data_IF_501185986143
#
_entry.id   IF_501185986143
#
_cell.length_a   1.000
_cell.length_b   1.000
_cell.length_c   1.000
_cell.angle_alpha   90.00
_cell.angle_beta   90.00
_cell.angle_gamma   90.00
#
_symmetry.space_group_name_H-M   'P 1'
#
loop_
_entity.id
_entity.type
_entity.pdbx_description
1 polymer ?
#
# COMPACT_ATOMS: atom_id res chain seq x y z
N UNK A 1 -0.84 7.93 -28.30
CA UNK A 1 0.84 7.82 -28.54
C UNK A 1 1.11 7.30 -27.12
N UNK A 2 1.25 6.04 -27.28
CA UNK A 2 1.58 4.75 -25.99
C UNK A 2 3.10 5.10 -25.92
N UNK A 3 3.39 6.43 -25.04
CA UNK A 3 4.88 6.87 -24.60
C UNK A 3 5.60 4.88 -23.68
N UNK A 4 6.23 4.30 -24.19
CA UNK A 4 6.20 2.99 -23.76
C UNK A 4 7.29 3.76 -22.50
N UNK A 5 7.00 2.86 -21.05
CA UNK A 5 7.18 3.08 -19.72
C UNK A 5 8.80 2.49 -20.04
N UNK A 6 9.30 1.92 -21.27
CA UNK A 6 10.90 1.54 -20.67
C UNK A 6 11.48 2.11 -21.77
N UNK A 7 10.88 3.47 -22.20
CA UNK A 7 11.91 4.72 -22.58
C UNK A 7 12.01 5.62 -21.03
N UNK A 8 10.77 6.12 -20.36
CA UNK A 8 10.57 6.45 -19.18
C UNK A 8 12.16 5.64 -17.94
N UNK A 9 11.98 4.36 -18.12
CA UNK A 9 12.81 3.60 -17.76
C UNK A 9 14.49 3.77 -17.66
N UNK A 10 14.96 4.03 -19.27
CA UNK A 10 15.95 3.84 -19.33
C UNK A 10 16.50 5.78 -19.35
N UNK A 11 15.64 6.67 -19.32
CA UNK A 11 15.88 8.02 -19.01
C UNK A 11 15.83 8.36 -17.36
N UNK A 12 15.32 7.58 -15.99
CA UNK A 12 15.40 7.38 -15.03
C UNK A 12 16.93 6.58 -14.71
N UNK A 13 17.41 5.79 -15.35
CA UNK A 13 18.82 4.91 -15.33
C UNK A 13 19.63 6.01 -15.37
N UNK A 14 20.02 6.52 -16.46
CA UNK A 14 20.56 7.60 -17.22
C UNK A 14 21.13 8.35 -16.47
N UNK A 15 19.96 9.46 -15.70
CA UNK A 15 19.83 10.03 -15.14
C UNK A 15 20.30 10.13 -13.41
N UNK A 16 20.68 8.63 -12.78
CA UNK A 16 20.51 8.71 -11.17
C UNK A 16 22.43 8.56 -11.15
N UNK A 17 22.99 8.52 -12.22
CA UNK A 17 24.23 8.39 -12.03
C UNK A 17 25.38 9.31 -11.63
N UNK A 18 24.54 10.76 -12.01
CA UNK A 18 25.43 11.81 -12.12
C UNK A 18 24.94 12.69 -10.65
N UNK A 19 24.02 12.27 -9.70
CA UNK A 19 23.30 13.40 -8.82
C UNK A 19 23.47 12.59 -7.23
N UNK A 20 24.40 11.57 -7.29
CA UNK A 20 23.99 11.26 -5.85
C UNK A 20 25.43 11.65 -4.49
N UNK A 21 25.93 13.05 -5.19
CA UNK A 21 26.69 13.03 -3.93
C UNK A 21 26.12 15.05 -4.00
N UNK A 22 26.50 14.91 -2.80
CA UNK A 22 25.89 16.22 -1.61
C UNK A 22 24.73 16.76 -1.60
N UNK A 23 24.49 16.57 -0.38
CA UNK A 23 23.18 17.89 0.43
C UNK A 23 22.14 16.72 1.41
N UNK A 24 22.76 16.47 2.05
CA UNK A 24 21.25 16.61 3.75
C UNK A 24 21.64 17.58 4.22
N UNK A 25 20.09 18.42 3.76
CA UNK A 25 20.09 19.56 4.05
C UNK A 25 18.19 19.33 4.45
N UNK A 26 17.79 19.24 6.02
CA UNK A 26 16.86 19.24 6.16
C UNK A 26 15.82 20.59 6.03
N UNK A 27 14.70 20.30 4.79
CA UNK A 27 13.85 21.25 4.75
C UNK A 27 12.13 20.65 5.00
N UNK A 28 11.79 21.28 5.86
CA UNK A 28 10.35 21.01 6.46
C UNK A 28 9.28 21.45 5.28
N UNK A 29 8.60 20.85 4.77
CA UNK A 29 7.46 21.58 4.26
C UNK A 29 6.20 20.48 4.71
N UNK A 30 5.10 21.59 5.38
CA UNK A 30 4.27 20.76 5.80
C UNK A 30 3.38 20.28 5.50
N UNK A 31 2.24 19.70 6.16
CA UNK A 31 1.07 18.57 5.25
C UNK A 31 0.88 17.11 5.33
N UNK A 32 1.50 16.78 6.30
CA UNK A 32 0.85 15.51 6.83
C UNK A 32 0.02 15.08 7.77
N UNK A 33 -1.09 15.03 7.34
CA UNK A 33 -2.44 14.81 8.40
C UNK A 33 -1.29 13.30 9.04
N UNK A 34 -1.29 13.26 10.36
CA UNK A 34 -0.67 12.48 11.22
C UNK A 34 -2.01 11.59 11.62
N UNK A 35 -2.29 10.67 10.53
CA UNK A 35 -3.24 9.23 11.38
C UNK A 35 -1.87 8.41 11.24
N UNK A 36 -2.28 8.02 12.79
CA UNK A 36 -1.17 7.25 13.46
C UNK A 36 -1.84 5.42 12.24
N UNK A 37 -0.50 5.16 11.82
CA UNK A 37 -0.77 3.52 10.95
C UNK A 37 0.17 3.14 11.56
N UNK A 38 -0.17 1.92 11.88
CA UNK A 38 0.85 0.63 12.29
C UNK A 38 2.53 1.00 11.58
N UNK A 39 3.36 1.48 12.44
CA UNK A 39 4.56 1.53 11.40
C UNK A 39 5.18 0.20 11.04
N UNK A 40 4.95 -0.41 11.30
CA UNK A 40 5.15 -1.94 10.26
C UNK A 40 5.19 -1.97 9.13
N UNK A 41 4.98 -0.61 8.37
CA UNK A 41 4.68 -0.53 6.78
C UNK A 41 5.16 0.80 6.43
N UNK A 42 6.55 0.95 6.38
CA UNK A 42 7.08 1.85 6.20
C UNK A 42 8.55 2.18 6.01
N UNK A 43 9.29 3.22 4.81
CA UNK A 43 10.81 3.27 4.36
C UNK A 43 11.09 4.06 4.93
N UNK A 44 12.56 4.17 5.11
CA UNK A 44 13.41 5.19 5.70
C UNK A 44 12.84 6.25 4.68
N UNK A 45 13.28 7.72 4.64
CA UNK A 45 13.93 8.49 3.56
C UNK A 45 15.03 8.73 2.82
N UNK A 46 14.71 9.03 1.80
CA UNK A 46 15.73 9.08 0.53
C UNK A 46 15.48 7.58 -0.09
N UNK A 47 14.19 7.27 0.30
CA UNK A 47 13.66 5.40 -0.35
C UNK A 47 13.46 5.95 -1.93
N UNK A 48 14.24 5.94 -2.69
CA UNK A 48 13.88 6.26 -4.25
C UNK A 48 12.58 5.60 -4.52
N UNK A 49 11.64 6.18 -4.90
CA UNK A 49 10.03 5.52 -5.65
C UNK A 49 10.19 5.85 -7.12
N UNK A 50 9.59 4.29 -7.78
CA UNK A 50 9.31 4.81 -9.30
C UNK A 50 8.14 5.35 -9.72
N UNK A 51 8.33 6.60 -10.25
CA UNK A 51 6.70 7.61 -10.88
C UNK A 51 6.70 7.47 -12.43
N UNK A 52 5.69 8.40 -12.50
CA UNK A 52 5.87 8.26 -14.43
C UNK A 52 6.80 9.38 -14.75
N UNK A 53 7.05 10.37 -13.99
CA UNK A 53 8.21 11.17 -14.45
C UNK A 53 9.65 11.29 -14.24
N UNK A 54 9.90 9.98 -13.65
CA UNK A 54 11.41 9.10 -13.07
C UNK A 54 11.43 9.15 -11.65
N UNK A 55 12.14 9.05 -10.67
CA UNK A 55 12.98 8.38 -9.52
C UNK A 55 12.29 9.76 -8.74
N UNK A 56 11.70 9.18 -7.91
CA UNK A 56 11.66 10.39 -6.54
C UNK A 56 11.42 10.23 -5.01
N UNK A 57 12.13 10.68 -4.06
CA UNK A 57 12.22 10.57 -2.74
C UNK A 57 10.52 10.22 -2.39
N UNK A 58 10.88 8.97 -1.08
CA UNK A 58 9.71 8.60 -0.46
C UNK A 58 8.88 10.07 0.30
N UNK A 59 9.63 10.94 1.05
CA UNK A 59 9.23 11.66 1.86
C UNK A 59 8.60 12.91 0.79
N UNK A 60 9.02 12.88 -0.79
CA UNK A 60 8.80 13.99 -1.28
C UNK A 60 7.08 13.58 -2.12
N UNK A 61 6.78 12.22 -2.19
CA UNK A 61 5.65 12.06 -2.82
C UNK A 61 4.29 12.30 -2.01
N UNK A 62 3.43 12.90 -2.85
CA UNK A 62 2.26 13.71 -2.72
C UNK A 62 0.97 12.75 -3.21
N UNK A 63 -0.31 13.35 -1.89
CA UNK A 63 -1.31 12.85 -2.77
C UNK A 63 -1.67 13.53 -4.12
N UNK A 64 -1.93 12.87 -4.99
CA UNK A 64 -2.08 12.84 -6.19
C UNK A 64 -1.29 12.77 -7.22
N UNK A 65 0.19 12.51 -7.04
CA UNK A 65 1.04 12.08 -7.32
C UNK A 65 1.11 10.53 -8.65
N UNK A 66 1.32 10.65 -9.69
CA UNK A 66 1.38 9.00 -9.84
C UNK A 66 2.77 8.05 -9.95
N UNK A 67 2.41 6.90 -9.30
CA UNK A 67 3.88 6.39 -9.30
C UNK A 67 3.43 4.76 -9.83
N UNK A 68 4.07 4.23 -10.43
CA UNK A 68 4.00 2.77 -11.04
C UNK A 68 4.09 1.68 -10.16
N UNK A 69 3.06 1.08 -10.20
CA UNK A 69 2.23 -0.13 -9.35
C UNK A 69 2.24 -1.75 -10.54
N UNK A 70 2.23 -2.31 -9.49
CA UNK A 70 2.42 -3.59 -10.13
C UNK A 70 0.78 -4.49 -9.57
N UNK A 71 -0.31 -4.57 -10.82
CA UNK A 71 -1.50 -5.65 -10.69
C UNK A 71 -0.90 -7.25 -10.65
N UNK A 72 -1.31 -7.11 -8.89
CA UNK A 72 -1.00 -8.65 -8.65
C UNK A 72 -2.08 -9.70 -9.35
N UNK A 73 -3.34 -9.46 -10.21
CA UNK A 73 -4.37 -9.81 -10.89
C UNK A 73 -4.26 -10.09 -11.88
N UNK A 74 -3.36 -9.20 -12.98
CA UNK A 74 -2.79 -9.06 -14.20
C UNK A 74 -1.60 -8.96 -14.16
N UNK A 75 -0.62 -9.41 -13.46
CA UNK A 75 0.47 -9.39 -13.53
C UNK A 75 1.54 -8.16 -14.81
N UNK A 76 0.67 -6.87 -14.97
CA UNK A 76 1.01 -5.80 -15.02
C UNK A 76 1.60 -4.63 -14.72
N UNK A 77 2.27 -3.77 -14.84
CA UNK A 77 2.42 -2.75 -14.72
C UNK A 77 1.23 -1.34 -15.00
N UNK A 78 1.03 -0.97 -13.64
CA UNK A 78 -0.10 0.30 -14.47
C UNK A 78 0.41 1.37 -13.72
N UNK A 79 0.20 2.96 -14.10
CA UNK A 79 0.36 4.22 -13.69
C UNK A 79 -0.30 4.39 -12.76
N UNK A 80 -0.73 4.58 -11.34
CA UNK A 80 -1.47 5.02 -10.62
C UNK A 80 -1.08 5.89 -9.47
N UNK A 81 -2.68 6.83 -9.52
CA UNK A 81 -2.38 7.68 -8.29
C UNK A 81 -2.52 7.51 -6.67
N UNK A 82 -1.49 8.46 -6.24
CA UNK A 82 -1.07 8.24 -4.70
C UNK A 82 -2.46 9.04 -3.87
N UNK A 83 -3.11 8.14 -2.99
CA UNK A 83 -4.10 8.82 -2.59
C UNK A 83 -4.18 9.54 -1.21
N UNK A 84 -3.09 8.77 -0.85
CA UNK A 84 -2.94 9.45 0.88
C UNK A 84 -1.10 8.90 0.91
N UNK A 85 -0.73 9.95 2.22
CA UNK A 85 0.67 9.84 2.27
C UNK A 85 0.92 9.97 3.84
N UNK A 86 1.92 9.25 4.49
CA UNK A 86 2.04 8.96 5.87
C UNK A 86 3.16 8.92 6.26
N UNK A 87 3.42 9.46 7.76
CA UNK A 87 5.12 9.82 8.48
C UNK A 87 4.32 9.01 9.93
N UNK A 88 5.55 7.85 9.61
CA UNK A 88 5.65 7.43 11.24
C UNK A 88 6.78 7.66 11.82
N UNK A 89 6.98 6.84 12.86
CA UNK A 89 8.70 6.65 13.75
C UNK A 89 8.64 5.27 14.16
N UNK A 90 9.92 4.78 14.32
CA UNK A 90 10.30 3.70 14.40
C UNK A 90 11.74 3.35 15.20
N UNK A 91 11.92 2.49 15.81
CA UNK A 91 12.98 1.88 16.31
C UNK A 91 13.65 0.77 15.54
N UNK A 92 13.11 0.14 14.66
CA UNK A 92 13.28 -1.22 13.79
C UNK A 92 13.49 -0.83 12.55
N UNK A 93 14.56 -1.72 12.01
CA UNK A 93 14.82 -1.27 10.51
C UNK A 93 14.92 -2.57 10.11
N UNK A 94 15.02 -2.72 8.80
CA UNK A 94 15.48 -4.42 8.13
C UNK A 94 16.13 -3.59 7.08
N UNK A 95 17.59 -3.88 6.76
CA UNK A 95 18.07 -3.36 5.73
C UNK A 95 18.30 -4.91 4.89
N UNK A 96 17.60 -4.64 3.25
CA UNK A 96 17.98 -5.44 2.68
C UNK A 96 19.40 -5.40 1.30
N UNK A 97 20.25 -6.15 1.20
CA UNK A 97 21.27 -5.32 0.14
C UNK A 97 20.30 -6.27 -1.04
N UNK A 98 20.90 -5.05 -1.97
CA UNK A 98 19.83 -5.86 -3.63
C UNK A 98 20.95 -5.41 -4.45
N UNK A 99 21.81 -6.17 -5.46
CA UNK A 99 23.00 -5.81 -6.14
C UNK A 99 23.68 -4.25 -5.46
N UNK A 100 23.78 -3.35 -5.50
CA UNK A 100 24.66 -2.61 -4.93
C UNK A 100 23.97 -1.66 -4.12
N UNK A 101 22.47 -1.46 -4.14
CA UNK A 101 21.44 -1.05 -3.36
C UNK A 101 21.21 -1.77 -1.99
N UNK A 102 21.16 -0.79 -0.90
CA UNK A 102 20.27 -0.94 0.29
C UNK A 102 19.15 -0.53 0.73
N UNK A 103 18.20 -0.95 0.67
CA UNK A 103 17.07 -0.67 0.45
C UNK A 103 16.24 -1.05 1.97
N UNK A 104 16.11 0.00 3.31
CA UNK A 104 15.59 0.44 4.64
C UNK A 104 14.73 -0.02 4.83
N UNK A 105 13.41 -0.84 5.54
CA UNK A 105 12.47 -0.40 6.02
C UNK A 105 12.12 -0.87 7.39
N UNK A 106 10.48 -0.70 7.59
CA UNK A 106 9.85 -1.34 9.02
C UNK A 106 10.05 -2.96 8.92
N UNK A 107 10.15 -4.01 9.90
CA UNK A 107 10.01 -5.09 9.60
C UNK A 107 8.67 -5.96 9.13
N UNK A 108 7.79 -5.23 8.73
CA UNK A 108 6.40 -5.57 8.61
C UNK A 108 6.37 -5.37 7.14
N UNK A 109 6.77 -4.29 6.69
CA UNK A 109 6.79 -4.56 5.12
C UNK A 109 6.89 -5.50 4.22
N UNK A 110 5.80 -5.92 3.22
CA UNK A 110 5.91 -6.52 2.04
C UNK A 110 6.95 -6.44 0.97
N UNK A 111 7.28 -7.81 0.57
CA UNK A 111 8.10 -7.41 -0.61
C UNK A 111 7.57 -8.59 -1.82
N UNK A 112 7.51 -7.94 -3.13
CA UNK A 112 7.38 -9.61 -3.74
C UNK A 112 8.64 -9.99 -4.02
N UNK A 113 8.27 -11.43 -4.19
CA UNK A 113 9.79 -12.48 -4.35
C UNK A 113 9.09 -13.46 -5.34
N UNK A 114 10.12 -14.11 -6.04
CA UNK A 114 9.45 -14.90 -6.79
C UNK A 114 8.78 -16.00 -6.47
N UNK A 115 8.52 -16.55 -5.24
CA UNK A 115 7.79 -17.51 -4.65
C UNK A 115 6.43 -16.82 -3.69
N UNK A 116 6.41 -15.28 -4.21
CA UNK A 116 5.03 -14.80 -3.51
C UNK A 116 5.45 -13.62 -2.39
N UNK A 117 4.45 -12.62 -1.71
CA UNK A 117 5.17 -12.09 -0.97
C UNK A 117 5.54 -12.49 0.43
N UNK A 118 6.35 -11.99 0.93
CA UNK A 118 7.20 -12.31 1.89
C UNK A 118 7.29 -10.78 2.60
N UNK A 119 7.13 -10.71 4.33
CA UNK A 119 7.58 -9.62 5.27
C UNK A 119 8.92 -9.72 5.16
N UNK A 120 9.33 -8.19 5.10
CA UNK A 120 11.21 -7.85 5.18
C UNK A 120 11.86 -8.85 6.86
N UNK A 121 11.11 -8.65 7.73
CA UNK A 121 11.11 -9.93 8.96
C UNK A 121 11.95 -10.80 8.18
N UNK A 122 11.16 -11.52 7.19
CA UNK A 122 11.19 -13.12 6.85
C UNK A 122 11.83 -13.71 6.00
N UNK A 123 12.41 -11.92 5.15
CA UNK A 123 13.80 -12.56 4.50
C UNK A 123 14.94 -13.01 4.23
N UNK A 124 15.53 -13.37 3.73
CA UNK A 124 16.80 -13.73 3.69
C UNK A 124 17.81 -13.59 2.32
N UNK A 125 19.00 -14.02 2.42
CA UNK A 125 19.57 -14.59 1.28
C UNK A 125 19.53 -15.23 -0.03
N UNK A 126 18.65 -16.44 0.23
CA UNK A 126 18.22 -17.00 -0.73
C UNK A 126 16.75 -16.99 -1.59
N UNK A 127 16.31 -15.59 -0.94
CA UNK A 127 15.17 -14.74 -1.75
C UNK A 127 15.82 -14.26 -2.86
N UNK A 128 14.33 -14.12 -4.28
CA UNK A 128 14.65 -13.44 -5.36
C UNK A 128 13.53 -12.46 -5.29
N UNK A 129 13.78 -11.38 -5.40
CA UNK A 129 12.87 -9.68 -5.23
C UNK A 129 12.46 -9.72 -7.04
N UNK A 130 10.50 -9.61 -6.82
CA UNK A 130 10.42 -9.55 -8.16
C UNK A 130 10.96 -7.65 -8.41
N UNK A 131 11.49 -7.32 -9.75
CA UNK A 131 11.66 -6.26 -10.06
C UNK A 131 11.15 -5.57 -11.54
N UNK A 132 11.17 -4.38 -11.94
CA UNK A 132 10.48 -4.34 -13.33
C UNK A 132 10.99 -4.70 -14.31
N UNK A 133 12.57 -5.16 -14.21
CA UNK A 133 13.54 -5.69 -15.74
C UNK A 133 13.30 -6.81 -15.36
N UNK A 134 14.64 -6.93 -14.50
CA UNK A 134 14.66 -8.23 -13.84
C UNK A 134 14.79 -9.03 -12.87
N UNK A 135 14.33 -10.27 -12.09
CA UNK A 135 14.47 -10.46 -10.76
C UNK A 135 15.86 -10.20 -10.36
N UNK A 136 16.07 -10.02 -8.71
CA UNK A 136 17.19 -10.07 -7.98
C UNK A 136 17.12 -10.72 -6.90
N UNK A 137 18.49 -11.14 -6.97
CA UNK A 137 18.61 -11.83 -5.50
C UNK A 137 19.15 -10.53 -4.62
N UNK A 138 18.69 -11.32 -2.91
CA UNK A 138 19.16 -10.29 -1.83
C UNK A 138 20.55 -11.00 -1.55
N UNK A 139 21.26 -10.20 -1.68
CA UNK A 139 22.37 -10.93 -0.87
C UNK A 139 22.93 -10.67 0.74
N UNK A 140 22.37 -9.38 1.12
CA UNK A 140 21.60 -9.58 2.69
C UNK A 140 20.95 -8.98 3.38
N UNK A 141 20.79 -9.46 4.84
CA UNK A 141 19.53 -8.96 5.61
C UNK A 141 19.76 -8.99 6.94
N UNK A 142 19.70 -7.26 7.18
CA UNK A 142 20.33 -7.04 8.38
C UNK A 142 19.11 -6.43 9.02
N UNK A 143 19.10 -6.91 10.33
CA UNK A 143 17.83 -6.60 11.75
C UNK A 143 18.64 -5.50 12.01
N UNK A 144 18.30 -4.10 12.28
CA UNK A 144 18.84 -3.21 13.28
C UNK A 144 17.79 -2.59 14.05
N UNK A 145 18.37 -2.42 15.17
CA UNK A 145 17.70 -1.70 16.45
C UNK A 145 18.13 -0.08 16.35
N UNK A 146 17.82 0.60 16.54
CA UNK A 146 18.17 2.16 16.53
C UNK A 146 18.24 2.51 17.93
N UNK A 147 18.81 3.39 18.40
CA UNK A 147 19.08 3.89 19.79
C UNK A 147 17.95 5.12 19.70
N UNK A 148 17.24 5.96 18.77
CA UNK A 148 16.37 6.52 19.08
C UNK A 148 15.41 6.24 17.53
N UNK A 149 14.06 7.10 17.92
CA UNK A 149 13.13 7.31 17.05
C UNK A 149 14.02 7.92 15.25
N UNK A 150 13.32 7.09 14.26
CA UNK A 150 13.22 8.13 12.98
C UNK A 150 11.96 8.34 12.51
N UNK A 151 12.19 9.27 11.65
CA UNK A 151 10.41 9.18 10.54
C UNK A 151 11.19 8.02 9.54
N UNK A 152 10.26 7.70 9.21
CA UNK A 152 9.55 6.77 8.02
C UNK A 152 8.27 7.02 7.10
N UNK A 153 8.58 6.59 6.16
CA UNK A 153 7.33 6.99 5.32
C UNK A 153 6.59 5.89 4.59
N UNK A 154 5.85 6.13 4.63
CA UNK A 154 4.51 5.60 3.29
C UNK A 154 3.53 6.36 2.67
N UNK A 155 2.63 5.74 1.51
CA UNK A 155 1.32 6.38 0.74
C UNK A 155 0.71 5.27 0.41
N UNK A 156 -0.37 5.40 0.37
CA UNK A 156 -1.65 4.48 -0.32
C UNK A 156 -1.51 4.99 -1.98
N UNK A 157 -1.19 3.65 -2.70
CA UNK A 157 -1.58 3.62 -4.24
C UNK A 157 -2.85 3.23 -4.19
N UNK A 158 -3.95 4.20 -5.42
CA UNK A 158 -5.24 3.72 -5.76
C UNK A 158 -5.14 2.05 -6.17
N UNK A 159 -6.33 1.27 -6.08
CA UNK A 159 -6.30 -0.14 -6.30
C UNK A 159 -5.49 -0.94 -6.40
N UNK A 160 -4.29 -0.78 -6.90
CA UNK A 160 -3.49 -2.07 -6.35
C UNK A 160 -2.54 -2.26 -5.25
N UNK A 161 -2.14 -1.14 -4.58
CA UNK A 161 -1.75 -1.22 -3.01
C UNK A 161 0.03 -1.58 -3.31
N UNK A 162 0.27 -1.76 -4.49
CA UNK A 162 1.75 -1.94 -4.70
C UNK A 162 2.32 -0.36 -5.08
N UNK A 163 3.67 -0.81 -5.05
CA UNK A 163 4.31 0.33 -5.80
C UNK A 163 5.35 0.06 -5.95
N UNK A 164 6.80 0.39 -6.91
CA UNK A 164 8.29 0.21 -7.39
C UNK A 164 8.83 1.19 -6.74
N UNK A 165 10.21 0.00 -5.96
CA UNK A 165 11.14 1.53 -5.39
C UNK A 165 12.53 0.81 -5.56
N UNK A 166 13.13 1.84 -5.10
CA UNK A 166 14.71 1.49 -5.46
C UNK A 166 15.16 2.19 -6.75
N UNK A 167 16.29 1.84 -7.40
CA UNK A 167 16.72 2.20 -8.83
C UNK A 167 16.36 1.02 -9.59
N UNK A 168 16.44 -0.46 -8.87
CA UNK A 168 16.14 -1.44 -9.94
C UNK A 168 14.49 -2.16 -9.89
N UNK A 169 13.72 -0.96 -9.19
CA UNK A 169 12.32 -1.23 -9.01
C UNK A 169 11.81 -2.33 -8.89
N UNK A 170 12.28 -2.58 -7.52
CA UNK A 170 11.68 -3.73 -6.68
C UNK A 170 10.04 -3.53 -6.42
N UNK A 171 9.40 -4.52 -6.19
CA UNK A 171 7.62 -4.27 -6.27
C UNK A 171 7.81 -4.92 -4.80
N UNK A 172 7.10 -3.45 -3.84
CA UNK A 172 6.88 -3.75 -2.45
C UNK A 172 4.87 -3.44 -2.83
N UNK A 173 4.38 -3.86 -1.55
CA UNK A 173 2.91 -3.79 -1.26
C UNK A 173 3.14 -2.82 0.14
N UNK A 174 2.21 -2.19 0.14
CA UNK A 174 1.38 -1.80 0.73
C UNK A 174 0.41 -1.96 1.58
N UNK A 175 0.68 -2.33 3.10
CA UNK A 175 -0.69 -2.85 3.72
C UNK A 175 -1.70 -1.73 3.54
N UNK A 176 -3.33 -2.90 2.69
CA UNK A 176 -4.01 -2.54 2.79
C UNK A 176 -4.80 -1.80 4.24
N UNK A 177 -4.29 -0.95 4.92
CA UNK A 177 -5.54 -0.47 6.07
C UNK A 177 -6.72 0.17 4.99
N UNK A 178 -7.54 -0.29 5.05
CA UNK A 178 -9.16 0.28 4.81
C UNK A 178 -8.58 1.75 5.21
N UNK A 179 -9.13 2.58 4.92
CA UNK A 179 -9.02 3.72 5.41
C UNK A 179 -10.66 4.00 6.29
N UNK A 180 -11.86 3.35 6.29
CA UNK A 180 -12.54 3.53 7.05
C UNK A 180 -12.18 2.56 8.80
N UNK A 181 -10.67 1.79 8.62
CA UNK A 181 -10.61 1.13 9.83
C UNK A 181 -9.51 2.77 10.82
N UNK A 182 -9.65 3.55 10.13
CA UNK A 182 -8.80 4.71 11.10
C UNK A 182 -9.40 5.56 11.84
N UNK A 183 -11.13 5.66 11.54
CA UNK A 183 -11.77 5.59 12.57
C UNK A 183 -13.24 5.26 12.82
N UNK A 184 -12.76 3.97 12.81
CA UNK A 184 -13.58 2.82 13.10
C UNK A 184 -13.69 2.67 14.69
N UNK A 185 -14.90 2.72 14.87
CA UNK A 185 -15.26 2.25 16.50
C UNK A 185 -15.36 0.86 16.59
N UNK A 186 -15.70 0.12 15.65
CA UNK A 186 -16.35 -1.94 15.41
C UNK A 186 -15.72 -1.75 14.08
N UNK A 187 -15.12 -3.55 14.14
CA UNK A 187 -14.69 -4.58 12.95
C UNK A 187 -15.66 -5.39 13.18
N UNK A 188 -16.07 -6.22 11.95
CA UNK A 188 -16.78 -7.02 11.53
C UNK A 188 -16.14 -7.92 10.28
N UNK A 189 -15.78 -9.21 10.97
CA UNK A 189 -15.71 -10.51 10.28
C UNK A 189 -16.85 -11.26 9.19
N UNK A 190 -16.52 -11.78 7.85
CA UNK A 190 -17.36 -12.16 7.43
C UNK A 190 -16.74 -13.25 6.57
N UNK A 191 -17.27 -14.38 6.05
CA UNK A 191 -16.57 -15.18 5.32
C UNK A 191 -17.28 -14.32 3.34
N UNK A 192 -16.10 -14.64 2.85
CA UNK A 192 -16.66 -14.23 0.88
C UNK A 192 -15.99 -15.46 0.01
N UNK A 193 -16.74 -15.92 -0.13
CA UNK A 193 -15.87 -17.09 -1.56
C UNK A 193 -14.64 -18.03 -0.35
N UNK A 194 -15.06 -18.14 0.97
CA UNK A 194 -14.45 -19.01 1.51
C UNK A 194 -13.41 -18.48 2.40
N UNK A 195 -13.19 -17.10 1.70
CA UNK A 195 -12.62 -16.50 2.73
C UNK A 195 -12.34 -15.53 3.74
N UNK A 196 -12.24 -15.17 4.84
CA UNK A 196 -11.98 -14.29 5.88
C UNK A 196 -12.03 -12.82 5.02
N UNK A 197 -13.07 -12.01 5.30
CA UNK A 197 -13.15 -10.66 5.18
C UNK A 197 -13.25 -9.73 6.46
N UNK A 198 -12.82 -8.55 6.30
CA UNK A 198 -12.58 -7.51 7.49
C UNK A 198 -13.91 -6.03 6.33
N UNK A 199 -14.77 -6.05 7.52
CA UNK A 199 -15.45 -4.34 7.33
C UNK A 199 -15.30 -3.64 8.35
N UNK A 200 -14.69 -2.29 8.72
CA UNK A 200 -15.03 -1.43 9.15
C UNK A 200 -15.83 -0.35 9.08
N UNK A 201 -16.71 0.01 10.47
CA UNK A 201 -17.53 0.97 10.49
C UNK A 201 -16.73 2.53 10.43
N UNK A 202 -16.90 3.37 9.72
CA UNK A 202 -16.15 5.17 10.15
C UNK A 202 -16.88 5.46 10.51
N UNK A 203 -15.91 6.51 11.29
CA UNK A 203 -16.96 7.39 12.79
C UNK A 203 -18.25 6.69 13.06
N UNK A 204 -17.78 5.76 13.93
CA UNK A 204 -18.93 4.93 14.33
C UNK A 204 -20.27 5.10 14.06
N UNK A 205 -20.52 5.53 12.58
CA UNK A 205 -21.82 5.17 11.56
C UNK A 205 -22.46 3.72 11.46
N UNK A 206 -23.71 3.33 10.77
CA UNK A 206 -24.10 2.15 11.00
C UNK A 206 -23.34 1.37 9.76
N UNK A 207 -22.70 1.56 8.20
CA UNK A 207 -22.34 1.46 7.60
C UNK A 207 -20.85 0.75 7.75
N UNK A 208 -20.90 -0.47 7.66
CA UNK A 208 -19.49 -1.00 7.49
C UNK A 208 -18.81 -1.05 6.20
N UNK A 209 -17.32 -0.95 5.74
CA UNK A 209 -16.82 -0.91 4.70
C UNK A 209 -15.46 -1.58 4.32
N UNK A 210 -16.13 -2.88 3.65
CA UNK A 210 -14.65 -3.43 3.24
C UNK A 210 -14.52 -3.44 1.52
N UNK A 211 -12.69 -3.35 1.45
CA UNK A 211 -12.08 -2.83 0.34
C UNK A 211 -12.74 -3.69 -0.71
N UNK A 212 -13.18 -2.94 -1.70
CA UNK A 212 -13.57 -3.81 -3.46
C UNK A 212 -12.16 -4.24 -4.03
N UNK A 213 -11.95 -5.16 -4.20
CA UNK A 213 -10.84 -5.75 -4.52
C UNK A 213 -10.68 -5.87 -5.97
N UNK A 214 -12.47 -6.25 -6.83
CA UNK A 214 -12.57 -6.16 -7.84
C UNK A 214 -12.80 -5.25 -8.49
N UNK A 215 -13.43 -3.79 -7.95
CA UNK A 215 -13.19 -2.78 -8.37
C UNK A 215 -14.13 -2.60 -10.05
N UNK A 216 -15.08 -3.13 -10.12
CA UNK A 216 -16.14 -3.07 -10.79
C UNK A 216 -16.58 -1.88 -10.75
N UNK A 217 -16.33 -0.91 -12.19
CA UNK A 217 -17.35 0.31 -12.07
C UNK A 217 -16.50 1.76 -11.57
N UNK A 218 -15.45 1.69 -11.02
CA UNK A 218 -14.96 2.63 -10.71
C UNK A 218 -15.22 2.35 -8.46
N UNK A 219 -15.81 1.43 -8.14
CA UNK A 219 -15.71 1.36 -6.54
C UNK A 219 -14.37 1.11 -5.79
N UNK A 220 -14.66 1.42 -4.55
CA UNK A 220 -12.92 1.17 -3.71
C UNK A 220 -13.62 0.50 -2.54
N UNK A 221 -15.25 0.58 -1.85
CA UNK A 221 -15.63 0.00 -1.05
C UNK A 221 -16.93 -1.05 -1.16
N UNK A 222 -17.11 -1.97 -0.35
CA UNK A 222 -18.39 -2.85 -0.24
C UNK A 222 -18.64 -2.21 0.97
N UNK A 223 -19.93 -1.51 1.15
CA UNK A 223 -20.73 -0.83 2.01
C UNK A 223 -21.81 -2.40 2.60
N UNK A 224 -21.43 -2.52 4.16
CA UNK A 224 -22.40 -3.18 4.54
C UNK A 224 -23.36 -2.39 5.61
N UNK A 225 -24.78 -3.31 6.27
CA UNK A 225 -25.18 -3.02 7.69
C UNK A 225 -25.30 -4.32 8.30
N UNK A 226 -25.30 -4.43 9.51
CA UNK A 226 -25.84 -5.10 10.69
C UNK A 226 -26.97 -5.31 10.56
N UNK A 227 -28.13 -7.04 10.37
CA UNK A 227 -29.26 -7.16 10.78
C UNK A 227 -29.23 -8.24 11.44
N UNK A 228 -30.50 -8.70 11.77
CA UNK A 228 -30.85 -9.77 12.61
C UNK A 228 -29.96 -9.76 14.01
N UNK A 229 -30.21 -8.81 14.49
CA UNK A 229 -29.09 -8.55 15.46
C UNK A 229 -27.77 -9.01 15.64
N UNK A 230 -27.48 -8.06 14.74
CA UNK A 230 -26.11 -8.37 14.55
C UNK A 230 -25.34 -9.46 14.08
N UNK A 231 -26.27 -10.70 13.39
CA UNK A 231 -25.80 -11.78 13.21
C UNK A 231 -25.69 -12.00 11.73
N UNK A 232 -25.64 -11.06 10.64
CA UNK A 232 -25.89 -11.03 9.35
C UNK A 232 -24.88 -9.79 8.71
N UNK A 233 -24.62 -9.79 7.86
CA UNK A 233 -24.02 -8.41 7.16
C UNK A 233 -24.65 -8.30 6.13
N UNK A 234 -25.72 -7.17 5.66
CA UNK A 234 -26.12 -7.19 4.48
C UNK A 234 -25.29 -5.96 3.43
N UNK A 235 -25.46 -6.27 2.09
CA UNK A 235 -24.67 -5.49 1.60
C UNK A 235 -25.80 -4.52 0.77
N UNK A 236 -25.16 -3.01 1.25
CA UNK A 236 -25.63 -1.41 0.98
C UNK A 236 -25.62 -1.30 -0.36
N UNK A 237 -24.48 -1.39 -0.96
CA UNK A 237 -24.07 -0.77 -2.34
C UNK A 237 -22.70 -0.44 -2.22
N UNK A 238 -21.92 -0.02 -3.33
CA UNK A 238 -20.59 0.29 -3.76
C UNK A 238 -20.48 1.46 -3.31
N UNK A 239 -19.19 2.05 -2.96
CA UNK A 239 -19.05 3.00 -2.26
C UNK A 239 -17.39 3.81 -3.18
N UNK A 240 -17.14 4.90 -3.83
CA UNK A 240 -16.40 5.67 -4.17
C UNK A 240 -14.98 5.58 -3.21
N UNK A 241 -14.21 6.10 -3.20
CA UNK A 241 -13.02 6.69 -2.12
C UNK A 241 -13.14 7.76 -1.52
N UNK A 242 -13.78 8.25 -1.44
CA UNK A 242 -14.84 9.54 -0.87
C UNK A 242 -15.63 8.56 0.00
N UNK A 243 -16.08 7.22 0.30
CA UNK A 243 -17.27 6.38 1.02
C UNK A 243 -18.82 7.37 0.34
N UNK A 244 -18.40 8.01 -0.81
CA UNK A 244 -19.96 8.37 -1.63
C UNK A 244 -19.86 6.94 -2.18
N UNK A 245 -22.03 6.61 -2.03
CA UNK A 245 -22.61 5.56 -2.91
C UNK A 245 -22.69 5.64 -4.25
N UNK A 246 -22.52 4.69 -5.09
CA UNK A 246 -22.50 4.89 -6.65
C UNK A 246 -23.67 4.18 -6.81
N UNK A 247 -24.06 5.79 -7.17
CA UNK A 247 -26.05 4.95 -7.17
C UNK A 247 -26.20 4.08 -8.83
N UNK A 248 -27.37 3.50 -8.91
CA UNK A 248 -27.59 2.65 -10.37
C UNK A 248 -26.34 1.51 -10.77
N UNK A 249 -25.51 0.93 -10.18
CA UNK A 249 -24.49 -0.11 -10.31
C UNK A 249 -25.25 -1.25 -10.22
N UNK A 250 -26.16 -1.51 -9.00
CA UNK A 250 -26.70 -2.68 -8.56
C UNK A 250 -28.04 -2.95 -8.62
N UNK A 251 -28.93 -3.62 -9.08
CA UNK A 251 -30.76 -3.37 -9.03
C UNK A 251 -31.20 -3.43 -7.63
N UNK A 252 -30.19 -4.58 -6.76
CA UNK A 252 -30.43 -4.80 -5.25
C UNK A 252 -29.46 -5.70 -4.83
N UNK A 253 -28.86 -4.51 -4.38
CA UNK A 253 -27.14 -5.17 -2.99
C UNK A 253 -27.91 -5.61 -2.09
N UNK A 254 -29.24 -5.32 -1.64
CA UNK A 254 -29.91 -5.75 -0.40
C UNK A 254 -30.30 -6.94 -0.30
N UNK A 255 -30.49 -7.68 -1.44
CA UNK A 255 -30.50 -9.67 -1.10
C UNK A 255 -29.21 -10.02 -1.04
N UNK A 256 -28.00 -9.67 -0.89
CA UNK A 256 -26.90 -10.33 -0.86
C UNK A 256 -26.34 -10.15 0.79
N UNK A 257 -26.30 -11.36 1.22
CA UNK A 257 -25.87 -11.50 3.14
C UNK A 257 -25.02 -12.55 3.48
N UNK A 258 -24.30 -12.29 4.78
CA UNK A 258 -23.30 -12.62 4.77
C UNK A 258 -23.64 -13.17 6.30
N UNK A 259 -22.77 -14.25 6.55
CA UNK A 259 -22.78 -14.60 8.08
C UNK A 259 -21.77 -13.66 8.78
N UNK A 260 -22.13 -13.31 9.88
CA UNK A 260 -20.92 -12.59 10.80
C UNK A 260 -20.07 -13.82 11.74
N UNK A 261 -19.18 -13.58 11.71
CA UNK A 261 -18.30 -14.31 12.27
C UNK A 261 -17.81 -13.99 13.49
N UNK A 262 -17.67 -12.63 13.49
CA UNK A 262 -16.97 -11.92 14.77
C UNK A 262 -17.44 -10.40 14.80
N UNK A 263 -17.61 -9.69 15.75
CA UNK A 263 -17.84 -8.56 16.20
C UNK A 263 -16.60 -7.84 16.96
N UNK A 264 -15.81 -7.04 16.62
CA UNK A 264 -14.51 -6.42 17.62
C UNK A 264 -14.90 -5.11 17.67
N UNK A 265 -14.52 -4.59 18.79
CA UNK A 265 -14.34 -3.13 19.34
C UNK A 265 -13.22 -2.83 19.36
N UNK A 266 -13.15 -1.73 18.70
CA UNK A 266 -11.89 -1.21 17.82
C UNK A 266 -11.00 -0.34 19.31
#
# INVERSE_FOLDING_TARGET
>A
KTGSWEGALKGALSGAIDGAADGFMFGAIGGAISGAINPSYCFIAGTMVMTAVGLRRIEEIKKGDTVLAYDDNTGRYEEMPVTDTYINETEELIEIKVGDEIIACTPGHSFLTTKGWKKASDLNDRDILKTLVNDKNITEVIKKKLTSKIKVYNFNVMSCHTYAIGNVGVIVHNSCINPAKRTATKEVSYKYRGKLQKAYNKNGKDIFYALDRSKHGGSAYKGFRLINRDKHLQWCGDYDENFNLIIGKHKSPETIIFDVINISKL
#
